data_IF_351470126501
#
_entry.id   IF_351470126501
#
_cell.length_a   1.000
_cell.length_b   1.000
_cell.length_c   1.000
_cell.angle_alpha   90.00
_cell.angle_beta   90.00
_cell.angle_gamma   90.00
#
_symmetry.space_group_name_H-M   'P 1'
#
loop_
_entity.id
_entity.type
_entity.pdbx_description
1 polymer ?
#
# COMPACT_ATOMS: atom_id res chain seq x y z
N UNK A 1 -13.93 10.40 -17.55
CA UNK A 1 -14.06 10.22 -16.18
C UNK A 1 -13.40 11.60 -15.72
N UNK A 2 -13.82 12.48 -14.35
CA UNK A 2 -13.56 13.44 -14.32
C UNK A 2 -12.53 13.08 -12.91
N UNK A 3 -11.08 13.44 -13.20
CA UNK A 3 -9.98 13.45 -12.31
C UNK A 3 -10.30 13.98 -10.87
N UNK A 4 -10.09 13.25 -9.79
CA UNK A 4 -10.18 14.03 -8.38
C UNK A 4 -8.97 14.17 -7.82
N UNK A 5 -7.80 14.02 -8.67
CA UNK A 5 -6.27 14.45 -8.10
C UNK A 5 -6.25 13.44 -6.95
N UNK A 6 -6.15 12.19 -6.82
CA UNK A 6 -5.92 11.69 -5.86
C UNK A 6 -5.10 10.29 -6.53
N UNK A 7 -4.71 9.13 -5.69
CA UNK A 7 -4.74 7.81 -5.75
C UNK A 7 -5.34 7.07 -6.80
N UNK A 8 -6.48 6.91 -6.44
CA UNK A 8 -7.69 6.26 -6.87
C UNK A 8 -8.06 7.04 -8.33
N UNK A 9 -7.69 7.53 -9.14
CA UNK A 9 -7.53 8.63 -10.20
C UNK A 9 -7.00 7.03 -11.27
N UNK A 10 -6.45 5.87 -10.52
CA UNK A 10 -5.48 5.05 -11.20
C UNK A 10 -6.43 3.94 -11.25
N UNK A 11 -7.40 3.16 -12.36
CA UNK A 11 -8.50 2.17 -12.51
C UNK A 11 -7.91 1.28 -11.07
N UNK A 12 -9.04 0.68 -10.56
CA UNK A 12 -8.78 -0.56 -9.55
C UNK A 12 -8.09 -0.41 -8.03
N UNK A 13 -7.44 1.04 -8.27
CA UNK A 13 -6.91 1.19 -6.98
C UNK A 13 -8.24 2.33 -6.34
N UNK A 14 -8.54 1.12 -4.93
CA UNK A 14 -9.02 1.97 -3.75
C UNK A 14 -8.25 1.94 -2.36
N UNK A 15 -8.59 2.72 -1.75
CA UNK A 15 -8.38 3.29 -0.61
C UNK A 15 -9.26 3.60 0.91
N UNK A 16 -8.76 2.42 2.10
CA UNK A 16 -10.07 2.32 2.64
C UNK A 16 -8.56 2.96 4.54
N UNK A 17 -9.52 3.64 5.54
CA UNK A 17 -8.89 4.45 6.67
C UNK A 17 -9.84 3.95 7.63
N UNK A 18 -8.84 3.44 8.57
CA UNK A 18 -10.03 3.56 9.59
C UNK A 18 -8.96 3.90 11.08
N UNK A 19 -9.51 4.44 11.79
CA UNK A 19 -9.05 5.47 12.87
C UNK A 19 -9.46 5.18 14.56
N UNK A 20 -8.77 5.67 15.54
CA UNK A 20 -9.48 5.57 16.52
C UNK A 20 -9.21 7.08 17.02
N UNK A 21 -10.15 8.09 17.23
CA UNK A 21 -10.02 9.69 17.43
C UNK A 21 -9.55 9.88 18.94
N UNK A 22 -9.63 9.37 19.96
CA UNK A 22 -9.33 9.08 21.17
C UNK A 22 -7.94 9.06 21.84
N UNK A 23 -7.45 7.22 20.96
CA UNK A 23 -6.02 7.36 20.65
C UNK A 23 -5.59 7.79 19.76
N UNK A 24 -5.64 8.85 18.95
CA UNK A 24 -5.11 9.54 17.88
C UNK A 24 -4.10 8.56 17.19
N UNK A 25 -5.14 7.56 17.11
CA UNK A 25 -4.11 6.54 15.97
C UNK A 25 -4.75 5.57 14.61
N UNK A 26 -4.71 5.17 13.87
CA UNK A 26 -5.15 4.53 12.73
C UNK A 26 -4.12 3.54 11.76
N UNK A 27 -5.30 3.51 10.64
CA UNK A 27 -4.44 2.31 9.65
C UNK A 27 -5.00 3.33 8.13
N UNK A 28 -3.98 2.78 6.84
CA UNK A 28 -4.69 3.42 5.98
C UNK A 28 -4.22 1.81 4.81
N UNK A 29 -4.99 1.22 4.26
CA UNK A 29 -4.63 0.18 3.52
C UNK A 29 -5.12 0.75 1.67
N UNK A 30 -4.18 0.95 1.07
CA UNK A 30 -3.96 0.73 -0.25
C UNK A 30 -4.13 -0.81 -0.69
N UNK A 31 -5.85 -0.64 -1.68
CA UNK A 31 -6.08 -2.08 -1.82
C UNK A 31 -6.52 -2.05 -3.53
N UNK A 32 -5.36 -3.30 -3.93
CA UNK A 32 -5.59 -3.64 -5.65
C UNK A 32 -6.14 -4.92 -5.38
N UNK A 33 -7.40 -5.02 -5.93
CA UNK A 33 -7.96 -6.28 -5.73
C UNK A 33 -8.17 -7.59 -6.60
N UNK A 34 -7.58 -6.78 -7.64
CA UNK A 34 -7.12 -7.25 -8.61
C UNK A 34 -5.24 -8.01 -8.68
N UNK A 35 -5.01 -7.85 -7.60
CA UNK A 35 -3.31 -7.75 -7.46
C UNK A 35 -2.69 -6.89 -8.45
N UNK A 36 -1.28 -5.82 -7.52
CA UNK A 36 -0.70 -5.26 -8.41
C UNK A 36 0.99 -5.88 -8.76
N UNK A 37 1.45 -5.55 -9.55
CA UNK A 37 3.02 -5.82 -9.52
C UNK A 37 3.42 -4.71 -8.06
N UNK A 38 4.32 -4.90 -7.56
CA UNK A 38 4.71 -3.95 -6.76
C UNK A 38 6.51 -4.17 -6.23
N UNK A 39 6.91 -3.29 -6.52
CA UNK A 39 8.29 -3.03 -5.32
C UNK A 39 8.40 -2.21 -4.41
N UNK A 40 9.79 -2.02 -3.35
CA UNK A 40 10.32 -0.92 -2.05
C UNK A 40 11.32 -0.40 -2.31
N UNK A 41 11.15 0.23 -1.95
CA UNK A 41 12.34 1.50 -1.62
C UNK A 41 12.76 1.83 -0.20
N UNK A 42 13.58 1.48 0.75
CA UNK A 42 13.41 1.78 2.30
C UNK A 42 14.64 2.87 2.26
N UNK A 43 14.10 4.34 2.46
CA UNK A 43 15.38 5.02 2.55
C UNK A 43 15.92 5.64 4.25
N UNK A 44 14.56 5.52 5.26
CA UNK A 44 14.68 5.59 6.57
C UNK A 44 16.36 5.27 7.06
N UNK A 45 16.71 5.46 8.10
CA UNK A 45 17.55 4.53 9.11
C UNK A 45 17.21 3.97 10.25
N UNK A 46 15.81 4.26 10.30
CA UNK A 46 14.88 3.18 11.24
C UNK A 46 13.71 2.42 11.06
N UNK A 47 14.03 1.66 10.36
CA UNK A 47 12.39 1.45 9.34
C UNK A 47 11.40 0.78 10.48
N UNK A 48 10.44 0.87 10.34
CA UNK A 48 9.12 -0.23 10.87
C UNK A 48 8.50 -0.72 9.89
N UNK A 49 8.85 -1.69 9.12
CA UNK A 49 8.68 -2.43 7.88
C UNK A 49 7.96 -3.78 8.15
N UNK A 50 7.21 -4.38 7.19
CA UNK A 50 6.74 -5.59 7.45
C UNK A 50 6.53 -6.40 5.79
N UNK A 51 6.92 -7.25 5.83
CA UNK A 51 7.26 -8.05 4.21
C UNK A 51 7.84 -7.80 3.16
N UNK A 52 9.32 -6.74 3.53
CA UNK A 52 9.97 -5.92 2.51
C UNK A 52 10.22 -6.89 1.63
N UNK A 53 11.04 -8.22 2.08
CA UNK A 53 11.69 -9.27 1.26
C UNK A 53 10.91 -9.81 -0.04
N UNK A 54 9.58 -10.13 0.26
CA UNK A 54 8.85 -10.64 -0.46
C UNK A 54 8.92 -9.14 -2.34
N UNK A 55 8.93 -8.31 -1.98
CA UNK A 55 9.23 -7.47 -2.96
C UNK A 55 10.58 -7.21 -3.93
N UNK A 56 11.91 -8.46 -3.13
CA UNK A 56 12.68 -8.10 -4.11
C UNK A 56 12.28 -8.88 -5.74
N UNK A 57 12.60 -8.27 -6.69
CA UNK A 57 12.33 -9.08 -8.01
C UNK A 57 12.79 -10.58 -8.17
N UNK A 58 13.08 -11.24 -7.49
CA UNK A 58 14.16 -12.34 -7.72
C UNK A 58 13.26 -13.43 -6.98
N UNK A 59 12.15 -13.03 -6.17
CA UNK A 59 11.31 -13.73 -5.63
C UNK A 59 10.04 -14.26 -6.03
N UNK A 60 9.54 -15.21 -5.52
CA UNK A 60 7.92 -16.04 -6.53
C UNK A 60 6.92 -15.18 -6.21
N UNK A 61 6.88 -13.96 -5.36
CA UNK A 61 5.76 -13.30 -5.59
C UNK A 61 5.62 -12.46 -7.01
N UNK A 62 4.96 -12.44 -7.97
CA UNK A 62 4.57 -11.58 -8.82
C UNK A 62 3.77 -10.29 -8.60
N UNK A 63 3.20 -10.74 -7.18
CA UNK A 63 1.59 -9.41 -7.25
C UNK A 63 1.58 -9.44 -5.79
N UNK A 64 0.99 -8.01 -5.55
CA UNK A 64 0.61 -7.78 -4.24
C UNK A 64 -1.06 -6.95 -4.10
N UNK A 65 -1.81 -7.60 -3.18
CA UNK A 65 -3.21 -7.11 -3.20
C UNK A 65 -3.37 -6.13 -2.20
N UNK A 66 -2.48 -5.59 -1.30
CA UNK A 66 -2.71 -4.55 -0.28
C UNK A 66 -1.43 -4.00 0.24
N UNK A 67 -1.14 -2.77 0.48
CA UNK A 67 0.19 -1.75 0.58
C UNK A 67 -0.72 -1.38 2.10
N UNK A 68 -0.15 -2.00 3.73
CA UNK A 68 -0.79 -1.08 5.09
C UNK A 68 0.07 -0.14 5.22
N UNK A 69 -0.03 0.82 5.55
CA UNK A 69 0.27 2.16 6.38
C UNK A 69 0.05 2.15 7.85
#
# INVERSE_FOLDING_TARGET
MKRRNSITDVPGIQVGHAQDDEALTGCTVILCEKGAVAGVDQRGGAPGTRETDLLDPVNAVGKVHAVLL
#
